data_IF_444437730926
#
_entry.id   IF_444437730926
#
_cell.length_a   1.000
_cell.length_b   1.000
_cell.length_c   1.000
_cell.angle_alpha   90.00
_cell.angle_beta   90.00
_cell.angle_gamma   90.00
#
_symmetry.space_group_name_H-M   'P 1'
#
loop_
_entity.id
_entity.type
_entity.pdbx_description
1 polymer ?
#
# COMPACT_ATOMS: atom_id res chain seq x y z
N UNK A 1 -13.83 6.69 -13.00
CA UNK A 1 -12.65 5.43 -14.37
C UNK A 1 -11.87 4.71 -13.42
N UNK A 2 -11.75 3.46 -14.28
CA UNK A 2 -11.33 2.51 -13.84
C UNK A 2 -9.72 2.44 -13.59
N UNK A 3 -9.24 1.35 -13.05
CA UNK A 3 -7.76 1.40 -13.69
C UNK A 3 -6.99 1.04 -14.62
N UNK A 4 -7.99 0.09 -15.12
CA UNK A 4 -7.46 0.20 -16.72
C UNK A 4 -7.83 1.01 -17.64
N UNK A 5 -8.44 1.71 -17.62
CA UNK A 5 -8.77 2.98 -18.39
C UNK A 5 -7.39 3.70 -18.01
N UNK A 6 -7.37 4.10 -17.18
CA UNK A 6 -5.89 4.90 -16.71
C UNK A 6 -4.99 4.73 -17.10
N UNK A 7 -4.59 2.90 -17.17
CA UNK A 7 -3.29 2.59 -17.60
C UNK A 7 -3.18 2.62 -19.41
N UNK A 8 -4.24 2.29 -19.97
CA UNK A 8 -4.46 3.15 -21.29
C UNK A 8 -3.97 4.37 -21.64
N UNK A 9 -4.91 5.43 -20.90
CA UNK A 9 -4.54 6.65 -20.99
C UNK A 9 -3.22 7.06 -20.71
N UNK A 10 -2.66 6.28 -19.99
CA UNK A 10 -0.94 6.33 -19.80
C UNK A 10 -0.33 6.04 -20.62
N UNK A 11 -0.55 4.72 -21.26
CA UNK A 11 -0.51 4.09 -22.34
C UNK A 11 0.05 4.86 -24.01
N UNK A 12 -1.26 5.69 -24.22
CA UNK A 12 -1.44 6.17 -25.57
C UNK A 12 -0.98 7.58 -25.14
N UNK A 13 -0.67 7.65 -24.12
CA UNK A 13 0.03 9.96 -23.72
C UNK A 13 1.84 9.00 -24.07
N UNK A 14 1.90 8.32 -23.54
CA UNK A 14 3.21 7.88 -22.89
C UNK A 14 4.27 7.05 -23.60
N UNK A 15 3.32 5.97 -23.58
CA UNK A 15 4.08 4.30 -24.35
C UNK A 15 3.95 3.74 -23.05
N UNK A 16 4.24 2.28 -23.52
CA UNK A 16 4.55 1.44 -22.28
C UNK A 16 5.43 1.58 -21.39
N UNK A 17 5.14 1.87 -19.63
CA UNK A 17 6.29 1.61 -18.73
C UNK A 17 7.15 0.58 -19.04
N UNK A 18 8.61 0.55 -18.94
CA UNK A 18 9.22 -0.31 -19.26
C UNK A 18 10.06 -0.51 -17.64
N UNK A 19 10.01 0.71 -16.85
CA UNK A 19 10.28 0.56 -15.12
C UNK A 19 9.93 1.68 -14.40
N UNK A 20 9.82 0.70 -13.32
CA UNK A 20 9.42 2.01 -11.79
C UNK A 20 10.38 2.01 -11.25
N UNK A 21 10.56 2.93 -10.14
CA UNK A 21 11.72 3.36 -9.59
C UNK A 21 11.49 4.85 -8.00
N UNK A 22 11.65 4.25 -7.35
CA UNK A 22 11.32 5.45 -6.15
C UNK A 22 9.75 5.50 -6.31
N UNK A 23 9.35 6.90 -6.48
CA UNK A 23 8.10 7.09 -7.15
C UNK A 23 7.49 7.32 -8.59
N UNK A 24 8.61 7.13 -9.35
CA UNK A 24 8.24 7.27 -10.65
C UNK A 24 8.33 5.96 -11.97
N UNK A 25 7.56 6.20 -12.98
CA UNK A 25 7.39 5.24 -13.44
C UNK A 25 8.16 6.10 -14.78
N UNK A 26 9.14 4.94 -15.94
CA UNK A 26 9.70 5.54 -16.94
C UNK A 26 9.52 4.43 -18.09
N UNK A 27 9.06 5.19 -19.09
CA UNK A 27 8.25 4.91 -20.03
C UNK A 27 9.37 4.49 -21.41
N UNK A 28 8.78 4.06 -22.42
CA UNK A 28 9.91 3.74 -23.52
C UNK A 28 10.32 4.52 -24.35
N UNK A 29 9.50 5.66 -24.58
CA UNK A 29 9.52 6.79 -24.68
C UNK A 29 10.85 7.63 -23.84
N UNK A 30 10.93 6.95 -23.09
CA UNK A 30 12.36 8.21 -22.27
C UNK A 30 11.88 9.10 -21.56
N UNK A 31 10.12 9.15 -21.09
CA UNK A 31 9.80 10.07 -20.63
C UNK A 31 9.35 9.58 -19.08
N UNK A 32 9.83 10.13 -17.73
CA UNK A 32 9.13 10.17 -16.34
C UNK A 32 8.24 10.65 -15.74
N UNK A 33 7.37 9.81 -15.62
CA UNK A 33 6.19 9.79 -14.81
C UNK A 33 6.02 9.81 -13.40
N UNK A 34 5.50 11.14 -12.50
CA UNK A 34 5.71 10.83 -10.97
C UNK A 34 4.27 9.98 -10.62
N UNK A 35 4.35 8.89 -10.00
CA UNK A 35 3.59 8.09 -9.62
C UNK A 35 2.52 8.46 -8.20
N UNK A 36 1.56 8.60 -8.19
CA UNK A 36 1.09 9.11 -6.90
C UNK A 36 0.21 8.33 -6.84
N UNK A 37 0.20 6.54 -7.28
CA UNK A 37 -0.99 5.94 -7.63
C UNK A 37 -0.37 4.77 -6.52
N UNK A 38 1.03 4.51 -6.39
CA UNK A 38 2.13 3.94 -6.09
C UNK A 38 1.43 2.30 -5.74
N UNK A 39 0.88 1.72 -6.61
CA UNK A 39 0.21 0.39 -6.90
C UNK A 39 -1.08 0.46 -5.97
N UNK A 40 -1.60 1.33 -5.97
CA UNK A 40 -3.05 1.80 -4.60
C UNK A 40 -1.94 1.61 -2.96
N UNK A 41 -0.52 2.45 -2.75
CA UNK A 41 0.00 2.35 -1.84
C UNK A 41 0.77 1.41 -1.56
N UNK A 42 1.18 -0.12 -1.85
CA UNK A 42 1.65 -0.97 -1.67
C UNK A 42 3.86 -0.64 -2.52
N UNK A 43 3.57 0.57 -3.41
CA UNK A 43 4.72 1.26 -3.55
C UNK A 43 5.18 2.27 -2.99
N UNK A 44 4.82 2.72 -1.36
CA UNK A 44 4.94 3.70 -0.46
C UNK A 44 6.23 3.69 -0.27
N UNK A 45 7.04 2.60 -0.37
CA UNK A 45 8.45 2.39 0.30
C UNK A 45 8.84 2.71 -0.68
N UNK A 46 8.85 3.08 -2.13
CA UNK A 46 9.37 2.90 -3.35
C UNK A 46 9.25 1.43 -4.27
N UNK A 47 9.24 1.66 -5.52
CA UNK A 47 8.99 1.02 -6.42
C UNK A 47 9.91 -0.44 -6.32
N UNK A 48 11.11 -0.39 -5.63
CA UNK A 48 12.04 -1.26 -5.83
C UNK A 48 12.53 -2.64 -4.66
N UNK A 49 11.43 -2.14 -3.96
CA UNK A 49 11.04 -2.96 -2.42
C UNK A 49 11.66 -2.51 -1.37
N UNK A 50 13.17 -1.87 -1.81
CA UNK A 50 14.32 -2.26 -0.83
C UNK A 50 14.89 -3.77 -0.55
N UNK A 51 15.14 -3.99 0.62
CA UNK A 51 15.56 -5.00 0.56
C UNK A 51 14.68 -6.81 0.18
N UNK A 52 13.40 -5.92 0.43
CA UNK A 52 12.67 -7.15 0.04
C UNK A 52 12.61 -8.00 -0.75
N UNK A 53 12.94 -7.56 -2.31
CA UNK A 53 12.85 -8.44 -3.54
C UNK A 53 14.71 -9.07 -3.40
N UNK A 54 15.19 -8.44 -2.45
CA UNK A 54 16.95 -9.16 -2.21
C UNK A 54 17.00 -10.19 -1.91
N UNK A 55 15.38 -10.75 -0.35
CA UNK A 55 15.47 -11.55 0.20
C UNK A 55 14.70 -12.31 -0.42
N UNK A 56 13.62 -12.36 -1.76
CA UNK A 56 12.89 -13.13 -2.39
C UNK A 56 13.76 -13.96 -3.54
N UNK A 57 14.83 -12.83 -4.08
CA UNK A 57 16.04 -13.38 -4.60
C UNK A 57 17.01 -14.39 -4.55
N UNK A 58 17.11 -14.47 -3.06
CA UNK A 58 18.47 -15.20 -2.10
C UNK A 58 17.55 -16.31 -1.98
N UNK A 59 16.19 -16.67 -1.72
CA UNK A 59 15.52 -17.90 -1.37
C UNK A 59 15.28 -18.62 -3.10
N UNK A 60 14.88 -17.79 -4.05
CA UNK A 60 15.11 -18.70 -5.13
C UNK A 60 16.34 -19.54 -5.84
N UNK A 61 17.71 -18.04 -5.40
CA UNK A 61 18.52 -18.50 -5.71
C UNK A 61 18.97 -20.01 -4.67
N UNK A 62 19.00 -20.11 -3.83
CA UNK A 62 19.14 -21.06 -2.82
C UNK A 62 18.13 -22.75 -2.93
N UNK A 63 16.95 -22.22 -4.29
CA UNK A 63 16.55 -23.37 -4.27
C UNK A 63 15.39 -24.00 -3.52
N UNK A 64 15.30 -23.00 -2.34
CA UNK A 64 14.33 -22.95 -1.40
C UNK A 64 12.85 -22.74 -1.99
N UNK A 65 12.12 -23.15 -2.73
CA UNK A 65 11.03 -22.61 -3.39
C UNK A 65 10.19 -24.50 -3.52
N UNK A 66 10.74 -25.67 -3.12
CA UNK A 66 9.53 -26.51 -3.23
C UNK A 66 8.78 -26.51 -2.01
N UNK A 67 7.76 -27.03 -2.21
CA UNK A 67 6.80 -27.74 -1.34
C UNK A 67 7.50 -28.11 -0.06
N UNK A 68 8.70 -29.22 0.12
CA UNK A 68 8.60 -29.66 0.89
C UNK A 68 9.91 -28.87 2.33
N UNK A 69 10.13 -27.91 1.79
CA UNK A 69 11.39 -26.93 2.81
C UNK A 69 10.78 -26.14 3.27
N UNK A 70 9.13 -25.72 3.44
CA UNK A 70 8.78 -24.76 4.37
C UNK A 70 7.39 -24.71 4.89
N UNK A 71 7.21 -26.04 5.66
CA UNK A 71 5.55 -25.84 5.88
C UNK A 71 5.68 -24.94 7.66
N UNK A 72 6.58 -24.86 8.28
CA UNK A 72 6.44 -24.34 9.91
C UNK A 72 7.16 -22.74 10.14
N UNK A 73 8.08 -22.50 8.93
CA UNK A 73 8.86 -21.44 9.77
C UNK A 73 8.56 -19.94 9.16
N UNK A 74 7.89 -20.00 7.84
CA UNK A 74 7.29 -18.27 7.26
C UNK A 74 6.42 -17.91 7.77
N UNK A 75 5.33 -18.48 8.46
CA UNK A 75 4.12 -17.82 9.10
C UNK A 75 4.46 -17.30 9.45
N UNK A 76 5.48 -17.88 10.76
CA UNK A 76 5.55 -17.47 12.14
C UNK A 76 6.66 -15.98 12.30
N UNK A 77 7.35 -15.98 11.05
CA UNK A 77 8.26 -15.02 10.77
C UNK A 77 7.38 -13.74 10.67
N UNK A 78 6.76 -13.55 9.37
CA UNK A 78 5.91 -12.67 9.08
C UNK A 78 4.78 -12.70 10.63
N UNK A 79 4.35 -13.22 11.01
CA UNK A 79 3.83 -13.36 11.77
C UNK A 79 4.14 -12.20 12.97
N UNK A 80 5.34 -12.50 13.46
CA UNK A 80 6.13 -11.89 13.90
C UNK A 80 6.56 -10.41 13.85
N UNK A 81 6.82 -9.79 12.46
CA UNK A 81 7.03 -9.00 12.08
C UNK A 81 5.67 -8.17 12.03
N UNK A 82 5.04 -8.43 11.98
CA UNK A 82 3.31 -7.89 11.86
C UNK A 82 3.23 -8.09 13.57
N UNK A 83 3.70 -8.50 14.85
CA UNK A 83 3.19 -8.58 16.00
C UNK A 83 4.94 -6.73 16.33
N UNK A 84 5.44 -7.27 15.84
CA UNK A 84 6.50 -5.97 16.18
C UNK A 84 5.77 -4.57 15.55
N UNK A 85 5.31 -4.49 14.22
CA UNK A 85 4.52 -3.24 14.07
C UNK A 85 3.64 -2.31 14.48
N UNK A 86 3.22 -3.22 15.69
CA UNK A 86 1.84 -3.34 16.33
C UNK A 86 2.52 -3.24 17.61
N UNK A 87 3.22 -3.63 18.13
CA UNK A 87 4.03 -3.68 19.24
C UNK A 87 2.67 -4.69 20.32
N UNK A 88 2.37 -5.46 19.64
CA UNK A 88 1.04 -6.31 20.45
C UNK A 88 1.11 -7.43 19.62
N UNK A 89 0.90 -8.49 20.53
CA UNK A 89 1.15 -10.10 19.46
C UNK A 89 -0.40 -10.27 19.14
N UNK A 90 0.46 -10.66 18.00
CA UNK A 90 -0.66 -10.83 16.48
C UNK A 90 -0.76 -12.30 15.88
N UNK A 91 -2.02 -13.26 15.66
CA UNK A 91 -2.24 -14.37 15.16
C UNK A 91 -2.53 -13.38 13.66
N UNK A 92 -2.02 -14.15 12.09
CA UNK A 92 -1.83 -13.31 11.14
C UNK A 92 -2.81 -14.26 10.64
N UNK A 93 -3.96 -13.61 9.46
CA UNK A 93 -4.46 -14.51 8.00
C UNK A 93 -3.93 -13.52 7.20
N UNK A 94 -4.06 -14.47 5.93
CA UNK A 94 -3.91 -14.02 4.83
C UNK A 94 -4.73 -14.13 3.61
N UNK A 95 -5.30 -12.86 3.28
CA UNK A 95 -6.58 -12.84 1.80
C UNK A 95 -6.19 -11.89 0.42
N UNK A 96 -6.96 -12.48 -0.27
CA UNK A 96 -6.70 -12.28 -1.74
C UNK A 96 -7.27 -11.09 -2.11
N UNK A 97 -8.04 -10.66 -0.98
CA UNK A 97 -9.30 -9.46 -1.45
C UNK A 97 -8.87 -9.16 0.03
N UNK A 98 -9.22 -7.19 0.25
CA UNK A 98 -9.70 -6.85 0.87
C UNK A 98 -10.73 -6.98 1.94
N UNK A 99 -11.62 -7.02 0.88
CA UNK A 99 -13.10 -7.61 1.18
C UNK A 99 -13.57 -8.92 2.40
N UNK A 100 -12.68 -9.76 1.45
CA UNK A 100 -12.72 -11.03 2.37
C UNK A 100 -12.23 -11.10 3.80
N UNK A 101 -10.69 -10.09 3.81
CA UNK A 101 -10.20 -9.95 4.93
C UNK A 101 -11.14 -8.99 6.28
N UNK A 102 -11.47 -8.12 5.32
CA UNK A 102 -12.99 -7.82 6.03
C UNK A 102 -13.89 -8.28 6.40
N UNK A 103 -14.60 -8.65 5.90
CA UNK A 103 -15.57 -10.19 6.37
C UNK A 103 -14.83 -11.00 7.41
N UNK A 104 -13.56 -11.64 7.59
CA UNK A 104 -13.22 -12.19 8.37
C UNK A 104 -13.22 -11.61 9.49
N UNK A 105 -12.45 -10.06 9.31
CA UNK A 105 -12.27 -9.60 10.89
C UNK A 105 -13.76 -9.33 11.56
N UNK A 106 -14.71 -8.39 10.46
CA UNK A 106 -15.47 -8.50 11.18
C UNK A 106 -16.12 -9.66 11.90
N UNK A 107 -16.23 -11.04 11.14
CA UNK A 107 -16.65 -11.87 11.45
C UNK A 107 -15.86 -12.59 13.34
N UNK A 108 -14.34 -12.02 13.24
CA UNK A 108 -14.23 -12.62 14.51
C UNK A 108 -14.22 -11.33 15.67
N UNK A 109 -14.29 -9.78 14.89
CA UNK A 109 -14.48 -8.58 15.45
C UNK A 109 -15.01 -7.91 15.39
N UNK A 110 -16.69 -8.15 15.45
CA UNK A 110 -17.74 -7.16 14.90
C UNK A 110 -17.75 -5.74 14.75
N UNK A 111 -17.10 -4.96 16.08
CA UNK A 111 -17.01 -3.77 16.25
C UNK A 111 -15.66 -3.08 16.46
N UNK A 112 -14.58 -4.19 16.74
CA UNK A 112 -13.58 -3.89 16.64
C UNK A 112 -12.41 -4.26 15.09
N UNK A 113 -12.59 -4.22 13.89
CA UNK A 113 -11.91 -4.21 12.61
C UNK A 113 -11.80 -3.07 12.29
N UNK A 114 -10.30 -2.76 11.81
CA UNK A 114 -9.77 -1.68 10.82
C UNK A 114 -9.19 -1.92 10.14
N UNK A 115 -8.92 -0.47 9.07
CA UNK A 115 -8.13 -0.64 8.28
C UNK A 115 -6.56 0.05 8.82
N UNK A 116 -5.17 -0.42 8.56
CA UNK A 116 -4.44 0.08 9.15
C UNK A 116 -3.50 0.82 7.77
N UNK A 117 -3.61 2.13 8.25
CA UNK A 117 -2.90 3.00 6.99
C UNK A 117 -1.57 3.66 7.71
N UNK A 118 -0.18 3.00 6.97
CA UNK A 118 0.71 3.67 7.60
C UNK A 118 0.97 5.30 7.41
N UNK A 119 1.62 6.17 8.90
CA UNK A 119 1.58 7.78 9.16
C UNK A 119 0.27 7.78 8.59
N UNK A 120 -0.91 7.13 8.87
CA UNK A 120 -2.47 7.98 9.08
C UNK A 120 -2.23 8.48 10.36
N UNK A 121 -2.61 10.11 10.41
CA UNK A 121 -3.04 10.96 11.63
C UNK A 121 -4.04 9.79 12.81
N UNK A 122 -4.68 9.47 12.26
CA UNK A 122 -5.86 8.81 12.84
C UNK A 122 -5.28 7.63 13.98
N UNK A 123 -4.51 6.86 13.35
CA UNK A 123 -3.24 5.88 14.24
C UNK A 123 -2.94 6.21 15.75
N UNK A 124 -2.10 7.27 15.27
CA UNK A 124 -2.40 8.00 16.63
C UNK A 124 -3.09 8.02 17.72
N UNK A 125 -4.29 8.88 17.04
CA UNK A 125 -5.70 8.97 18.11
C UNK A 125 -6.50 7.38 18.77
N UNK A 126 -6.21 6.68 17.57
CA UNK A 126 -6.88 5.17 17.96
C UNK A 126 -5.27 4.53 18.52
N UNK A 127 -5.17 3.81 19.43
CA UNK A 127 -4.33 3.00 20.48
C UNK A 127 -4.53 1.75 19.51
N UNK A 128 -3.60 1.83 18.53
CA UNK A 128 -3.19 0.90 17.69
C UNK A 128 -3.09 -0.76 18.20
N UNK A 129 -2.74 -0.68 19.15
CA UNK A 129 -2.11 -1.84 20.00
C UNK A 129 -3.36 -2.84 20.93
N UNK A 130 -4.69 -1.61 21.10
CA UNK A 130 -5.39 -2.59 21.22
C UNK A 130 -6.68 -2.81 20.35
N UNK A 131 -6.60 -2.82 19.47
CA UNK A 131 -7.21 -2.89 18.16
C UNK A 131 -7.98 -4.35 18.18
N UNK A 132 -8.25 -4.95 18.41
CA UNK A 132 -8.98 -6.42 17.94
C UNK A 132 -8.25 -7.27 16.49
N UNK A 133 -8.90 -6.67 15.60
CA UNK A 133 -8.82 -6.96 14.07
C UNK A 133 -8.26 -5.70 13.30
N UNK A 134 -6.28 -5.69 12.99
CA UNK A 134 -6.40 -4.88 12.00
C UNK A 134 -6.06 -5.36 10.58
N UNK A 135 -6.33 -5.23 9.86
CA UNK A 135 -6.35 -4.69 8.29
C UNK A 135 -5.10 -4.03 8.18
N UNK A 136 -3.81 -5.09 6.98
CA UNK A 136 -2.99 -4.64 6.47
C UNK A 136 -2.85 -4.98 5.25
N UNK A 137 -2.00 -4.02 4.58
CA UNK A 137 -1.95 -3.99 3.24
C UNK A 137 -0.24 -3.71 2.71
N UNK A 138 0.80 -5.11 2.93
CA UNK A 138 2.19 -4.98 3.14
C UNK A 138 2.51 -4.22 2.01
N UNK A 139 3.64 -3.46 2.30
CA UNK A 139 4.26 -2.59 1.28
C UNK A 139 5.68 -2.95 0.53
N UNK A 140 4.89 -3.91 -0.76
CA UNK A 140 5.70 -4.61 -1.43
C UNK A 140 5.10 -4.18 -2.78
N UNK A 141 5.82 -3.53 -3.82
CA UNK A 141 4.93 -3.73 -5.15
C UNK A 141 4.79 -4.75 -5.83
N UNK A 142 4.06 -5.91 -5.35
CA UNK A 142 3.89 -6.92 -6.31
C UNK A 142 2.76 -7.15 -7.10
N UNK A 143 2.88 -7.53 -8.39
CA UNK A 143 1.65 -7.39 -9.08
C UNK A 143 0.28 -8.12 -8.18
N UNK A 144 0.30 -9.41 -7.50
CA UNK A 144 -0.35 -9.82 -6.57
C UNK A 144 -0.81 -8.64 -5.59
N UNK A 145 -1.95 -8.75 -4.70
CA UNK A 145 -1.97 -7.79 -3.54
C UNK A 145 -2.62 -9.28 -2.70
N UNK A 146 -2.22 -9.24 -1.67
CA UNK A 146 -2.26 -9.98 -0.26
C UNK A 146 -3.33 -8.71 0.83
N UNK A 147 -3.79 -8.95 1.44
CA UNK A 147 -4.27 -8.48 3.05
C UNK A 147 -3.99 -9.51 4.29
N UNK A 148 -3.67 -8.46 5.13
CA UNK A 148 -3.40 -9.56 6.22
C UNK A 148 -4.03 -9.06 7.26
N UNK A 149 -4.91 -9.39 7.73
CA UNK A 149 -6.00 -9.71 9.07
C UNK A 149 -4.99 -10.02 10.08
N UNK A 150 -4.50 -9.08 10.96
CA UNK A 150 -3.86 -9.21 11.88
C UNK A 150 -4.57 -9.09 13.41
N UNK A 151 -5.02 -10.24 14.02
CA UNK A 151 -5.71 -10.67 14.86
C UNK A 151 -5.12 -10.00 16.22
N UNK A 152 -6.04 -10.03 17.40
CA UNK A 152 -5.17 -10.32 18.97
C UNK A 152 -5.22 -11.87 19.22
N UNK A 153 -4.30 -12.09 19.39
CA UNK A 153 -3.96 -13.54 19.71
C UNK A 153 -4.58 -14.73 21.32
N UNK A 154 -4.98 -13.03 21.84
CA UNK A 154 -5.33 -13.40 23.22
C UNK A 154 -7.15 -14.04 22.83
N UNK A 155 -7.44 -12.78 22.04
CA UNK A 155 -9.24 -12.94 21.79
C UNK A 155 -9.57 -14.03 21.03
N UNK A 156 -8.57 -14.44 19.69
CA UNK A 156 -8.29 -15.59 19.37
C UNK A 156 -8.56 -17.02 20.35
N UNK A 157 -7.58 -17.34 21.26
CA UNK A 157 -6.93 -18.20 21.78
C UNK A 157 -8.68 -18.08 23.03
N UNK A 158 -8.86 -17.48 23.20
CA UNK A 158 -10.33 -17.57 24.39
C UNK A 158 -11.62 -17.90 23.34
N UNK A 159 -11.61 -17.52 21.85
CA UNK A 159 -12.92 -18.18 21.28
C UNK A 159 -12.38 -18.76 20.04
N UNK A 160 -11.66 -20.30 19.86
CA UNK A 160 -11.43 -21.04 18.82
C UNK A 160 -12.00 -21.33 17.89
N UNK A 161 -13.22 -21.80 18.30
CA UNK A 161 -14.79 -21.95 17.35
C UNK A 161 -14.85 -21.34 16.30
N UNK A 162 -14.46 -19.71 16.95
CA UNK A 162 -14.38 -18.86 15.31
C UNK A 162 -13.90 -19.12 14.31
N UNK A 163 -12.20 -19.49 14.12
CA UNK A 163 -11.45 -20.10 13.57
C UNK A 163 -11.90 -20.46 12.41
N UNK A 164 -12.81 -21.49 12.59
CA UNK A 164 -13.63 -22.42 11.83
C UNK A 164 -14.75 -22.05 10.97
N UNK A 165 -15.03 -20.25 11.04
CA UNK A 165 -15.85 -19.78 10.42
C UNK A 165 -14.94 -19.01 9.12
N UNK A 166 -13.98 -18.64 9.39
CA UNK A 166 -12.69 -18.35 8.48
C UNK A 166 -12.60 -18.99 7.41
N UNK A 167 -13.04 -18.08 6.04
CA UNK A 167 -12.85 -18.65 4.59
C UNK A 167 -12.20 -17.61 3.76
N UNK A 168 -11.76 -18.13 2.66
CA UNK A 168 -10.60 -17.39 1.99
C UNK A 168 -9.65 -17.32 2.15
N UNK A 169 -9.07 -17.96 3.06
CA UNK A 169 -7.31 -17.79 3.56
C UNK A 169 -6.55 -18.28 2.70
N UNK A 170 -5.26 -17.64 2.28
CA UNK A 170 -4.59 -17.92 1.07
C UNK A 170 -3.40 -18.68 1.71
N UNK A 171 -2.51 -19.22 0.80
CA UNK A 171 -0.75 -19.60 1.71
C UNK A 171 -0.16 -18.88 0.64
N UNK A 172 1.01 -18.54 0.91
CA UNK A 172 1.97 -17.38 0.17
C UNK A 172 2.69 -18.64 0.21
N UNK A 173 3.51 -18.94 -1.20
CA UNK A 173 5.04 -19.36 -1.57
C UNK A 173 5.75 -18.42 -0.67
N UNK A 174 6.91 -19.33 -0.25
CA UNK A 174 7.80 -18.99 0.88
C UNK A 174 8.65 -17.74 0.65
N UNK A 175 9.77 -17.88 -0.90
CA UNK A 175 9.69 -16.79 -1.14
C UNK A 175 9.15 -15.25 -1.20
N UNK A 176 7.72 -15.41 -1.81
CA UNK A 176 6.96 -14.30 -1.34
C UNK A 176 6.91 -13.94 -0.33
N UNK A 177 6.60 -14.94 0.86
CA UNK A 177 6.50 -14.71 2.56
C UNK A 177 7.60 -13.81 3.35
N UNK A 178 8.67 -14.45 2.50
CA UNK A 178 9.70 -14.00 2.91
C UNK A 178 10.15 -12.41 2.66
N UNK A 179 9.95 -12.19 1.57
CA UNK A 179 9.68 -10.76 0.89
C UNK A 179 8.98 -10.29 1.69
N UNK A 180 7.59 -10.47 2.06
CA UNK A 180 6.31 -9.20 2.69
C UNK A 180 6.81 -9.45 4.01
N UNK A 181 7.71 -10.24 4.39
CA UNK A 181 8.28 -10.25 6.07
C UNK A 181 9.08 -9.23 6.10
N UNK A 182 10.23 -9.29 4.85
CA UNK A 182 11.08 -7.87 4.90
C UNK A 182 10.36 -6.88 4.74
N UNK A 183 9.66 -6.85 3.77
CA UNK A 183 8.73 -5.45 3.66
C UNK A 183 7.82 -4.76 4.71
N UNK A 184 7.56 -5.63 5.92
CA UNK A 184 7.34 -4.96 7.44
C UNK A 184 8.38 -4.70 7.68
N UNK A 185 9.38 -5.22 7.88
CA UNK A 185 10.32 -4.35 8.74
C UNK A 185 10.74 -3.45 8.04
N UNK A 186 10.83 -3.59 6.39
CA UNK A 186 11.47 -2.13 6.36
C UNK A 186 10.25 -0.73 6.33
N UNK A 187 9.14 -1.49 6.73
CA UNK A 187 7.98 -0.35 6.93
C UNK A 187 8.37 -0.11 8.30
N UNK A 188 8.49 -0.81 9.35
CA UNK A 188 9.03 -0.50 10.63
C UNK A 188 9.97 0.73 10.62
N UNK A 189 11.35 0.38 10.25
CA UNK A 189 11.89 1.85 10.11
C UNK A 189 11.87 2.67 9.11
N UNK A 190 10.86 2.19 8.27
CA UNK A 190 10.29 3.75 7.52
C UNK A 190 9.13 4.72 8.16
N UNK A 191 8.72 4.44 9.54
CA UNK A 191 7.85 5.03 10.55
C UNK A 191 8.76 5.47 11.35
N UNK A 192 10.09 5.04 11.69
CA UNK A 192 10.61 5.62 12.70
C UNK A 192 11.44 6.75 12.00
N UNK A 193 11.61 6.95 10.65
CA UNK A 193 12.63 7.57 10.13
C UNK A 193 11.83 9.17 8.93
N UNK A 194 10.82 8.29 8.84
CA UNK A 194 10.11 9.19 7.70
C UNK A 194 8.98 10.62 9.09
N UNK A 195 8.59 11.72 8.45
CA UNK A 195 8.43 12.70 9.35
C UNK A 195 7.17 13.45 8.48
N UNK A 196 6.79 14.26 8.97
CA UNK A 196 5.06 14.73 8.22
C UNK A 196 5.87 16.30 7.21
N UNK A 197 7.47 16.43 7.56
CA UNK A 197 8.02 17.18 6.75
C UNK A 197 8.12 16.92 5.70
N UNK A 198 7.87 15.21 5.77
CA UNK A 198 8.71 15.00 4.32
C UNK A 198 7.61 14.92 3.23
N UNK A 199 5.76 15.01 3.85
CA UNK A 199 4.90 15.03 3.63
C UNK A 199 4.71 16.48 2.82
N UNK A 200 4.31 17.75 3.85
CA UNK A 200 3.90 19.02 3.67
C UNK A 200 4.93 19.52 2.98
N UNK A 201 6.01 19.22 2.19
CA UNK A 201 6.85 20.17 1.45
C UNK A 201 5.99 20.27 0.15
N UNK A 202 5.14 19.54 -0.31
CA UNK A 202 4.44 19.49 -1.50
C UNK A 202 3.12 20.68 -1.46
N UNK A 203 2.58 20.71 -0.05
CA UNK A 203 1.19 21.19 0.21
C UNK A 203 0.96 22.60 -0.55
N UNK A 204 1.76 23.45 -1.02
CA UNK A 204 1.53 24.54 -1.71
C UNK A 204 0.93 24.61 -3.16
N UNK A 205 1.27 22.94 -3.61
CA UNK A 205 0.49 22.59 -5.04
C UNK A 205 -0.99 21.33 -4.68
N UNK A 206 -0.44 21.09 -3.64
CA UNK A 206 -1.56 19.50 -3.39
C UNK A 206 -2.54 20.23 -3.25
N UNK A 207 -2.71 20.71 -1.63
CA UNK A 207 -3.48 21.31 -0.74
C UNK A 207 -4.93 22.05 -1.53
N UNK A 208 -4.27 22.16 -2.85
CA UNK A 208 -5.45 22.77 -3.64
C UNK A 208 -6.60 22.01 -4.00
N UNK A 209 -6.14 20.56 -4.77
CA UNK A 209 -6.82 19.83 -5.27
C UNK A 209 -7.25 18.06 -4.21
N UNK A 210 -6.30 18.14 -3.25
CA UNK A 210 -6.39 16.89 -2.07
C UNK A 210 -6.66 17.69 -0.91
N UNK A 211 -7.36 16.84 0.15
CA UNK A 211 -7.12 17.00 1.90
C UNK A 211 -5.88 15.72 2.15
N UNK A 212 -5.28 16.07 2.93
CA UNK A 212 -3.65 15.30 2.94
C UNK A 212 -3.83 14.98 4.70
N UNK A 213 -4.04 13.96 4.72
CA UNK A 213 -3.53 13.45 5.85
C UNK A 213 -2.32 12.14 5.88
N UNK A 214 -1.03 12.41 6.67
CA UNK A 214 -0.04 12.22 6.50
C UNK A 214 0.47 11.91 5.07
N UNK A 215 0.66 10.62 4.09
CA UNK A 215 1.30 11.07 2.48
C UNK A 215 -0.34 10.97 2.10
N UNK A 216 -1.29 10.85 2.54
CA UNK A 216 -2.62 10.29 1.79
C UNK A 216 -3.25 11.70 1.61
N UNK A 217 -3.86 11.20 0.17
CA UNK A 217 -4.32 12.78 -0.68
C UNK A 217 -5.66 11.94 -0.92
N UNK A 218 -6.58 12.85 0.02
CA UNK A 218 -8.47 12.60 -0.25
C UNK A 218 -8.62 13.50 -1.43
N UNK A 219 -9.33 12.99 -2.35
CA UNK A 219 -9.64 14.69 -3.78
C UNK A 219 -10.88 15.29 -3.04
N UNK A 220 -10.44 17.05 -3.23
CA UNK A 220 -11.70 17.83 -3.09
C UNK A 220 -12.26 17.58 -4.10
N UNK A 221 -11.98 17.48 -5.20
CA UNK A 221 -12.68 17.69 -6.66
C UNK A 221 -14.02 16.69 -6.73
N UNK A 222 -15.06 17.40 -7.06
CA UNK A 222 -16.37 16.15 -6.83
C UNK A 222 -15.96 14.74 -8.13
N UNK A 223 -16.69 13.77 -7.20
CA UNK A 223 -16.99 12.43 -8.05
C UNK A 223 -16.58 12.81 -9.72
N UNK A 224 -18.06 13.23 -9.95
CA UNK A 224 -18.27 13.85 -11.52
C UNK A 224 -17.09 14.29 -12.38
N UNK A 225 -16.43 15.40 -11.79
CA UNK A 225 -15.08 15.78 -12.31
C UNK A 225 -13.77 15.10 -12.35
N UNK A 226 -13.55 13.83 -11.40
CA UNK A 226 -12.15 13.29 -11.00
C UNK A 226 -11.78 12.62 -12.17
N UNK A 227 -12.68 12.11 -13.09
CA UNK A 227 -12.38 11.50 -14.25
C UNK A 227 -11.10 12.28 -15.16
N UNK A 228 -11.45 13.72 -15.57
CA UNK A 228 -11.17 14.50 -16.02
C UNK A 228 -9.77 15.58 -15.69
N UNK A 229 -10.34 15.49 -13.76
CA UNK A 229 -8.80 15.43 -13.10
C UNK A 229 -7.41 14.51 -13.20
N UNK A 230 -7.86 13.63 -13.39
CA UNK A 230 -7.04 12.54 -13.11
C UNK A 230 -6.38 12.81 -14.66
N UNK A 231 -7.18 12.96 -15.95
CA UNK A 231 -6.46 12.89 -17.06
C UNK A 231 -5.80 14.31 -17.41
N UNK A 232 -6.50 15.35 -16.68
CA UNK A 232 -5.25 16.49 -16.42
C UNK A 232 -3.75 16.48 -15.91
N UNK A 233 -3.99 15.42 -14.72
CA UNK A 233 -2.76 15.41 -13.56
C UNK A 233 -2.08 14.15 -14.71
N UNK A 234 -2.77 13.31 -15.51
CA UNK A 234 -1.63 13.11 -16.56
C UNK A 234 -1.38 13.77 -17.50
N UNK A 235 -1.97 14.78 -18.35
CA UNK A 235 -1.00 15.45 -19.39
C UNK A 235 -0.11 16.15 -18.23
N UNK A 236 0.02 16.95 -16.77
CA UNK A 236 1.13 16.79 -16.35
C UNK A 236 2.29 16.05 -15.93
N UNK A 237 2.01 14.85 -16.36
CA UNK A 237 3.12 13.58 -16.14
C UNK A 237 2.94 13.73 -14.17
N UNK A 238 1.52 13.38 -13.98
CA UNK A 238 1.25 12.69 -12.78
C UNK A 238 0.35 11.89 -12.52
N UNK A 239 0.37 11.05 -12.66
CA UNK A 239 -0.58 9.48 -12.31
C UNK A 239 -0.77 9.28 -10.92
N UNK A 240 -2.38 9.37 -10.76
CA UNK A 240 -2.98 9.54 -9.58
C UNK A 240 -3.68 8.58 -9.24
N UNK A 241 -4.61 8.42 -8.52
CA UNK A 241 -5.21 7.22 -8.20
C UNK A 241 -5.95 7.03 -8.99
N UNK A 242 -6.68 5.70 -10.25
CA UNK A 242 -7.93 5.66 -10.90
C UNK A 242 -9.11 5.72 -9.84
N UNK A 243 -9.30 5.43 -8.96
CA UNK A 243 -10.77 5.47 -7.98
C UNK A 243 -10.70 6.91 -6.91
N UNK A 244 -12.02 7.14 -7.30
CA UNK A 244 -12.35 8.28 -6.40
C UNK A 244 -12.01 7.73 -4.87
N UNK A 245 -12.45 6.82 -4.62
CA UNK A 245 -12.61 6.70 -2.64
C UNK A 245 -11.47 5.58 -2.41
N UNK A 246 -10.38 5.83 -3.22
CA UNK A 246 -8.79 5.20 -2.86
C UNK A 246 -7.72 6.24 -3.01
N UNK A 247 -7.05 6.58 -1.88
CA UNK A 247 -6.39 8.18 -2.33
C UNK A 247 -5.09 7.67 -2.94
N UNK A 248 -4.92 9.01 -3.35
CA UNK A 248 -3.47 9.09 -3.90
C UNK A 248 -2.39 9.28 -2.79
N UNK A 249 -0.74 9.41 -3.26
CA UNK A 249 0.16 8.94 -2.55
C UNK A 249 1.23 10.00 -2.82
N UNK A 250 1.65 11.29 -1.83
CA UNK A 250 2.78 11.69 -1.92
C UNK A 250 3.74 11.40 -2.00
N UNK A 251 4.26 11.56 -3.37
CA UNK A 251 5.89 11.21 -4.06
C UNK A 251 6.61 11.19 -3.06
N UNK A 252 6.69 10.81 -2.26
CA UNK A 252 8.09 10.70 -0.89
C UNK A 252 9.76 10.76 -1.96
N UNK A 253 10.35 11.77 -1.58
CA UNK A 253 11.66 11.79 -2.14
C UNK A 253 11.56 12.63 -3.60
N UNK A 254 10.54 12.63 -4.04
CA UNK A 254 10.18 13.39 -5.66
C UNK A 254 10.58 15.06 -5.31
N UNK A 255 11.69 15.59 -6.57
CA UNK A 255 11.88 17.12 -6.28
C UNK A 255 10.55 17.85 -6.45
N UNK A 256 10.14 19.20 -6.12
CA UNK A 256 9.21 20.35 -5.86
C UNK A 256 8.91 20.47 -7.47
N UNK A 257 9.75 20.58 -8.57
CA UNK A 257 9.83 20.76 -10.07
C UNK A 257 8.63 19.41 -10.42
N UNK A 258 8.42 18.38 -9.91
CA UNK A 258 7.43 17.59 -10.61
C UNK A 258 6.23 18.11 -10.89
N UNK A 259 5.65 19.19 -9.90
CA UNK A 259 4.17 19.89 -10.03
C UNK A 259 4.30 20.87 -10.68
N UNK A 260 5.69 21.58 -11.31
CA UNK A 260 5.29 22.46 -11.94
C UNK A 260 4.35 22.88 -12.92
N UNK A 261 4.23 21.80 -13.77
CA UNK A 261 3.28 21.43 -14.89
C UNK A 261 1.79 21.93 -14.22
N UNK A 262 0.93 21.11 -13.58
CA UNK A 262 0.31 21.48 -12.39
C UNK A 262 -0.03 22.44 -12.34
N UNK A 263 0.87 23.32 -11.44
CA UNK A 263 0.79 24.37 -11.15
C UNK A 263 0.43 25.81 -12.09
N UNK A 264 1.68 25.45 -13.28
CA UNK A 264 1.24 26.59 -14.61
C UNK A 264 0.34 26.39 -15.29
N UNK A 265 -0.84 24.60 -15.30
CA UNK A 265 -2.04 24.46 -15.79
C UNK A 265 -3.04 24.40 -14.80
N UNK A 266 -3.18 24.88 -13.73
CA UNK A 266 -4.22 24.75 -12.72
C UNK A 266 -5.59 23.91 -13.78
N UNK A 267 -5.75 22.81 -12.98
CA UNK A 267 -7.04 22.16 -13.02
C UNK A 267 -8.34 23.32 -12.75
N UNK A 268 -9.97 23.28 -13.52
CA UNK A 268 -10.50 24.53 -12.72
C UNK A 268 -11.90 23.68 -12.58
N UNK A 269 -12.50 23.17 -11.63
CA UNK A 269 -13.84 22.83 -11.77
C UNK A 269 -14.84 23.82 -11.42
N UNK A 270 -16.27 23.50 -11.75
CA UNK A 270 -17.55 24.42 -11.36
C UNK A 270 -18.12 23.46 -10.08
#
# INVERSE_FOLDING_TARGET
>A
MNKSELYNELYNRYGPVTRARGCFLYTKKGIRVTDMYQEGGRAILGWEGGNAFTMFKNVLSRGQTGSFICEDTPVSRLQKAVSELFSSDRTIFLFSSQKAAFEAGLTLFPDETSLYRPWNLQNEKLNISQIAGLILTPPLPWAETIFILAADTKQIQENPDKLLLLRNTIKLPFALETAYTRSIYNLIKALQERKETDWFIYDTVLTKYWNREGPYLFPKIPQDNYKDFALHCLDCGIFISPEYNQPSIVPFGADRGVFTKLKNSPFAWE
#
